data_IF_440870060608
#
_entry.id   IF_440870060608
#
_cell.length_a   1.000
_cell.length_b   1.000
_cell.length_c   1.000
_cell.angle_alpha   90.00
_cell.angle_beta   90.00
_cell.angle_gamma   90.00
#
_symmetry.space_group_name_H-M   'P 1'
#
loop_
_entity.id
_entity.type
_entity.pdbx_description
1 polymer ?
#
# COMPACT_ATOMS: atom_id res chain seq x y z
N UNK A 1 -10.19 -14.65 -72.56
CA UNK A 1 -9.02 -14.02 -72.72
C UNK A 1 -9.18 -13.29 -73.08
N UNK A 2 -8.92 -11.57 -72.66
CA UNK A 2 -8.12 -12.03 -71.26
C UNK A 2 -8.93 -10.55 -70.41
N UNK A 3 -8.51 -10.59 -69.14
CA UNK A 3 -9.31 -10.13 -67.61
C UNK A 3 -7.62 -9.30 -67.54
N UNK A 4 -8.04 -7.63 -67.22
CA UNK A 4 -7.48 -6.82 -66.76
C UNK A 4 -8.07 -5.87 -65.60
N UNK A 5 -7.82 -6.11 -64.29
CA UNK A 5 -7.83 -6.03 -63.19
C UNK A 5 -8.17 -4.59 -62.72
N UNK A 6 -9.53 -4.97 -62.31
CA UNK A 6 -10.01 -3.50 -61.11
C UNK A 6 -9.15 -3.11 -60.05
N UNK A 7 -8.12 -2.45 -60.12
CA UNK A 7 -7.25 -1.50 -59.20
C UNK A 7 -7.82 -1.03 -57.49
N UNK A 8 -8.54 -1.61 -57.29
CA UNK A 8 -9.01 -1.12 -55.81
C UNK A 8 -8.10 -0.79 -54.80
N UNK A 9 -7.54 0.81 -55.22
CA UNK A 9 -7.14 1.66 -54.29
C UNK A 9 -7.96 1.92 -53.28
N UNK A 10 -7.88 1.40 -52.32
CA UNK A 10 -8.57 1.23 -50.92
C UNK A 10 -7.59 2.38 -50.43
N UNK A 11 -8.25 4.36 -50.73
CA UNK A 11 -7.66 5.41 -49.97
C UNK A 11 -7.80 4.81 -48.68
N UNK A 12 -7.16 4.45 -47.66
CA UNK A 12 -7.02 4.33 -46.26
C UNK A 12 -6.46 6.09 -46.45
N UNK A 13 -7.85 6.78 -46.15
CA UNK A 13 -7.96 8.40 -45.35
C UNK A 13 -6.90 8.03 -43.51
N UNK A 14 -5.89 8.43 -43.86
CA UNK A 14 -4.85 8.23 -42.11
C UNK A 14 -6.03 9.81 -41.69
N UNK A 15 -6.92 8.97 -40.53
CA UNK A 15 -7.39 10.25 -40.29
C UNK A 15 -6.52 11.35 -39.44
N UNK A 16 -6.25 12.64 -39.72
CA UNK A 16 -5.49 12.81 -38.72
C UNK A 16 -5.39 13.28 -37.07
N UNK A 17 -4.22 12.51 -36.95
CA UNK A 17 -4.55 12.35 -35.79
C UNK A 17 -4.12 13.81 -34.94
N UNK A 18 -4.92 14.51 -34.83
CA UNK A 18 -5.15 15.22 -34.24
C UNK A 18 -4.15 15.33 -32.70
N UNK A 19 -3.11 15.75 -32.61
CA UNK A 19 -3.11 15.64 -30.55
C UNK A 19 -3.99 16.24 -30.02
N UNK A 20 -4.66 15.40 -29.68
CA UNK A 20 -5.58 16.20 -28.47
C UNK A 20 -5.15 16.96 -26.91
N UNK A 21 -4.97 17.93 -27.48
CA UNK A 21 -3.65 18.19 -26.45
C UNK A 21 -4.38 18.52 -25.14
N UNK A 22 -3.84 17.43 -24.28
CA UNK A 22 -4.53 17.27 -22.60
C UNK A 22 -5.16 18.39 -22.30
N UNK A 23 -6.52 18.33 -21.96
CA UNK A 23 -7.13 19.42 -21.17
C UNK A 23 -6.28 19.87 -20.07
N UNK A 24 -6.24 21.17 -20.24
CA UNK A 24 -5.26 21.64 -19.26
C UNK A 24 -5.88 21.42 -17.81
N UNK A 25 -7.23 20.53 -17.45
CA UNK A 25 -8.09 20.50 -15.86
C UNK A 25 -7.31 19.17 -15.46
N UNK A 26 -7.58 18.14 -16.87
CA UNK A 26 -6.74 16.49 -16.50
C UNK A 26 -5.21 17.03 -16.55
N UNK A 27 -4.52 17.81 -17.17
CA UNK A 27 -3.12 18.16 -16.79
C UNK A 27 -2.98 18.23 -15.13
N UNK A 28 -3.58 19.34 -15.13
CA UNK A 28 -3.49 20.22 -13.36
C UNK A 28 -3.79 19.16 -12.52
N UNK A 29 -4.80 18.12 -12.66
CA UNK A 29 -5.13 17.03 -11.68
C UNK A 29 -3.77 16.09 -11.33
N UNK A 30 -3.38 15.46 -12.54
CA UNK A 30 -2.69 14.66 -12.99
C UNK A 30 -0.98 14.80 -12.25
N UNK A 31 -1.03 16.54 -12.36
CA UNK A 31 0.13 16.72 -11.84
C UNK A 31 0.02 16.94 -9.97
N UNK A 32 -0.98 17.42 -9.59
CA UNK A 32 -1.82 18.06 -8.35
C UNK A 32 -1.70 16.22 -8.06
N UNK A 33 -2.11 14.66 -8.23
CA UNK A 33 -2.51 13.73 -8.31
C UNK A 33 -0.73 12.59 -7.77
N UNK A 34 -0.05 13.09 -9.10
CA UNK A 34 1.43 12.92 -8.68
C UNK A 34 2.02 13.15 -7.59
N UNK A 35 2.10 14.71 -7.51
CA UNK A 35 3.02 15.42 -6.49
C UNK A 35 2.10 15.07 -4.80
N UNK A 36 1.28 15.04 -4.97
CA UNK A 36 0.47 14.57 -3.50
C UNK A 36 0.25 12.82 -3.42
N UNK A 37 1.04 12.10 -4.13
CA UNK A 37 0.77 10.82 -3.74
C UNK A 37 1.81 10.00 -2.82
N UNK A 38 2.79 10.65 -2.40
CA UNK A 38 3.53 10.17 -1.74
C UNK A 38 3.35 10.93 0.04
N UNK A 39 2.49 11.98 -0.29
CA UNK A 39 1.96 12.41 1.11
C UNK A 39 0.55 11.91 1.76
N UNK A 40 0.25 11.36 0.96
CA UNK A 40 -0.86 10.41 0.97
C UNK A 40 -0.42 9.30 1.82
N UNK A 41 0.51 8.70 1.14
CA UNK A 41 0.88 7.73 1.56
C UNK A 41 1.26 7.35 2.58
N UNK A 42 2.09 8.78 2.88
CA UNK A 42 2.87 8.89 4.82
C UNK A 42 1.68 9.32 5.58
N UNK A 43 1.12 9.90 5.12
CA UNK A 43 0.04 10.51 6.09
C UNK A 43 -1.03 9.05 6.34
N UNK A 44 -1.08 8.50 5.77
CA UNK A 44 -1.67 6.76 6.34
C UNK A 44 -0.62 6.31 6.68
N UNK A 45 0.10 6.32 6.72
CA UNK A 45 1.34 5.20 7.24
C UNK A 45 1.64 5.90 8.77
N UNK A 46 1.69 7.19 9.02
CA UNK A 46 1.62 7.70 9.99
C UNK A 46 0.16 7.45 11.05
N UNK A 47 -1.18 7.53 10.17
CA UNK A 47 -2.70 7.17 10.94
C UNK A 47 -2.43 5.53 11.37
N UNK A 48 -1.75 4.62 10.53
CA UNK A 48 -1.18 3.11 11.01
C UNK A 48 -0.33 3.03 12.24
N UNK A 49 0.61 4.55 12.37
CA UNK A 49 1.67 4.05 13.55
C UNK A 49 0.82 4.11 14.86
N UNK A 50 0.14 5.30 14.83
CA UNK A 50 -0.65 5.61 15.91
C UNK A 50 -1.68 4.72 16.15
N UNK A 51 -2.81 4.40 15.34
CA UNK A 51 -3.65 3.19 15.54
C UNK A 51 -3.51 1.58 16.28
N UNK A 52 -1.87 1.55 15.33
CA UNK A 52 -1.48 -0.08 15.83
C UNK A 52 -0.69 0.14 17.12
N UNK A 53 -0.10 1.47 17.29
CA UNK A 53 0.87 1.19 18.53
C UNK A 53 -0.33 1.61 19.55
N UNK A 54 -1.30 2.42 19.65
CA UNK A 54 -2.44 2.86 20.54
C UNK A 54 -2.74 1.01 20.89
N UNK A 55 -3.43 0.63 20.15
CA UNK A 55 -4.02 -0.68 20.35
C UNK A 55 -2.88 -2.09 20.83
N UNK A 56 -1.81 -2.09 20.20
CA UNK A 56 -0.84 -2.54 20.76
C UNK A 56 -0.61 -2.32 22.19
N UNK A 57 -0.63 -1.11 22.73
CA UNK A 57 -0.28 -0.62 23.88
C UNK A 57 -1.49 -1.16 24.94
N UNK A 58 -2.45 -0.91 24.69
CA UNK A 58 -4.03 -1.81 25.02
C UNK A 58 -4.29 -2.98 25.49
N UNK A 59 -3.81 -4.04 24.42
CA UNK A 59 -3.38 -5.40 24.36
C UNK A 59 -2.67 -6.26 25.07
N UNK A 60 -1.45 -5.08 25.34
CA UNK A 60 -0.45 -5.84 25.93
C UNK A 60 -0.38 -5.87 26.95
N UNK A 61 -0.91 -4.76 28.10
CA UNK A 61 -1.51 -4.15 29.72
C UNK A 61 -2.26 -5.82 29.33
N UNK A 62 -3.58 -5.53 28.39
CA UNK A 62 -4.28 -6.58 29.10
C UNK A 62 -3.73 -8.15 28.93
N UNK A 63 -2.94 -8.40 28.35
CA UNK A 63 -2.06 -9.60 28.19
C UNK A 63 -1.14 -9.86 29.60
N UNK A 64 -0.33 -8.96 29.77
CA UNK A 64 0.62 -8.63 30.90
C UNK A 64 0.01 -8.85 32.41
N UNK A 65 -1.15 -8.60 32.58
CA UNK A 65 -1.82 -8.45 33.81
C UNK A 65 -2.92 -9.31 33.74
N UNK A 66 -3.21 -10.13 32.68
CA UNK A 66 -4.05 -11.36 32.97
C UNK A 66 -3.14 -12.60 33.31
N UNK A 67 -4.27 -13.52 34.20
CA UNK A 67 -3.32 -14.77 34.54
C UNK A 67 -3.20 -16.02 33.88
N UNK A 68 -2.74 -15.91 32.71
CA UNK A 68 -2.28 -16.26 31.45
C UNK A 68 -1.12 -17.54 31.70
N UNK A 69 -0.54 -17.65 33.09
CA UNK A 69 0.13 -18.06 33.55
C UNK A 69 0.17 -19.78 33.85
N UNK A 70 -1.68 -19.97 33.59
CA UNK A 70 -1.59 -21.63 33.97
C UNK A 70 -2.12 -22.25 32.60
N UNK A 71 -2.41 -21.20 31.64
CA UNK A 71 -2.57 -21.80 29.86
C UNK A 71 -1.82 -22.65 29.35
N UNK A 72 -2.23 -23.42 28.05
CA UNK A 72 -1.82 -24.33 27.44
C UNK A 72 -0.97 -23.71 26.40
N UNK A 73 0.45 -23.99 25.85
CA UNK A 73 1.16 -23.34 25.34
C UNK A 73 0.09 -22.83 23.82
N UNK A 74 -0.44 -23.67 23.53
CA UNK A 74 -1.00 -23.41 22.11
C UNK A 74 -2.10 -22.25 22.53
N UNK A 75 -2.88 -22.19 23.92
CA UNK A 75 -3.31 -20.42 23.96
C UNK A 75 -2.40 -19.67 24.01
N UNK A 76 -1.49 -19.60 24.57
CA UNK A 76 -0.06 -18.69 24.44
C UNK A 76 0.09 -18.26 23.16
N UNK A 77 -0.13 -18.82 22.22
CA UNK A 77 0.25 -18.45 20.51
C UNK A 77 -0.98 -17.72 19.85
N UNK A 78 -2.19 -18.65 20.46
CA UNK A 78 -3.57 -17.76 20.20
C UNK A 78 -3.23 -15.60 20.63
N UNK A 79 -3.12 -15.58 22.14
CA UNK A 79 -3.06 -14.59 22.37
C UNK A 79 -2.08 -13.83 21.69
N UNK A 80 -0.90 -14.58 21.95
CA UNK A 80 0.23 -13.70 21.34
C UNK A 80 0.22 -12.84 19.66
N UNK A 81 -0.21 -14.14 19.24
CA UNK A 81 -0.92 -13.89 17.28
C UNK A 81 -0.73 -12.41 16.94
N UNK A 82 -2.33 -12.18 17.62
CA UNK A 82 -2.41 -10.25 17.52
C UNK A 82 -1.20 -9.53 17.77
N UNK A 83 -0.33 -9.54 18.53
CA UNK A 83 0.47 -8.71 18.96
C UNK A 83 1.42 -8.62 17.84
N UNK A 84 1.85 -9.88 17.53
CA UNK A 84 3.14 -10.10 16.76
C UNK A 84 2.14 -9.83 15.27
N UNK A 85 1.68 -9.74 15.01
CA UNK A 85 0.39 -9.25 13.45
C UNK A 85 0.53 -7.83 13.85
N UNK A 86 0.51 -7.01 14.63
CA UNK A 86 0.79 -5.57 14.65
C UNK A 86 1.73 -5.13 15.15
N UNK A 87 2.88 -5.85 15.33
CA UNK A 87 4.58 -5.65 15.55
C UNK A 87 4.85 -5.40 13.77
N UNK A 88 4.56 -6.27 13.15
CA UNK A 88 4.94 -6.83 11.74
C UNK A 88 4.14 -5.50 11.38
N UNK A 89 2.87 -5.01 10.86
CA UNK A 89 2.09 -4.23 10.31
C UNK A 89 2.78 -2.70 10.84
N UNK A 90 3.03 -1.95 12.33
CA UNK A 90 4.23 -1.24 13.18
C UNK A 90 5.37 -1.48 11.81
N UNK A 91 6.00 -2.08 11.82
CA UNK A 91 7.20 -2.32 11.15
C UNK A 91 7.19 -1.71 9.96
N UNK A 92 6.26 -2.38 9.05
CA UNK A 92 6.31 -1.89 7.49
C UNK A 92 5.52 -0.08 7.53
N UNK A 93 4.37 -0.11 8.39
CA UNK A 93 4.05 0.87 8.52
C UNK A 93 5.45 2.37 8.67
N UNK A 94 5.92 1.84 9.57
CA UNK A 94 7.47 2.95 9.69
C UNK A 94 8.74 2.71 8.58
N UNK A 95 8.67 1.41 8.20
CA UNK A 95 9.32 1.56 6.88
C UNK A 95 9.22 2.63 5.47
N UNK A 96 7.20 2.73 5.71
CA UNK A 96 7.17 3.72 4.87
C UNK A 96 7.26 5.21 4.88
N UNK A 97 7.74 5.81 6.44
CA UNK A 97 7.93 6.61 6.97
C UNK A 97 9.64 7.30 6.93
N UNK A 98 10.23 5.61 6.87
CA UNK A 98 11.93 6.30 6.43
C UNK A 98 12.09 6.89 5.42
N UNK A 99 12.57 7.75 5.10
CA UNK A 99 13.00 8.78 3.67
C UNK A 99 14.34 8.17 3.81
N UNK A 100 14.41 7.15 2.69
CA UNK A 100 16.05 7.56 1.93
C UNK A 100 16.49 8.69 0.91
N UNK A 101 17.46 8.68 1.46
CA UNK A 101 18.03 10.01 0.82
C UNK A 101 18.44 9.55 -0.39
N UNK A 102 17.74 9.61 -1.84
CA UNK A 102 17.80 9.92 -3.06
C UNK A 102 18.39 10.94 -3.54
N UNK A 103 19.63 10.83 -3.75
CA UNK A 103 20.24 12.11 -4.87
C UNK A 103 20.36 12.16 -6.37
N UNK A 104 18.76 13.32 -6.15
CA UNK A 104 17.93 13.47 -7.23
C UNK A 104 19.14 14.38 -8.11
N UNK A 105 19.41 14.09 -9.06
CA UNK A 105 19.98 14.62 -10.13
C UNK A 105 18.93 15.96 -11.14
N UNK A 106 19.37 16.89 -10.45
CA UNK A 106 18.59 17.95 -10.77
C UNK A 106 18.37 18.58 -12.52
N UNK A 107 19.45 18.42 -12.83
CA UNK A 107 19.48 18.45 -14.39
C UNK A 107 19.15 16.92 -15.00
N UNK A 108 18.50 16.11 -14.67
CA UNK A 108 17.70 15.39 -15.89
C UNK A 108 16.42 15.14 -15.22
N UNK A 109 15.45 15.45 -16.02
CA UNK A 109 13.99 14.88 -15.59
C UNK A 109 13.62 13.88 -16.22
N UNK A 110 13.97 13.00 -16.95
CA UNK A 110 13.70 11.37 -17.18
C UNK A 110 14.17 10.42 -15.85
N UNK A 111 15.34 10.88 -14.96
CA UNK A 111 15.74 10.41 -13.96
C UNK A 111 14.97 10.65 -13.01
N UNK A 112 14.76 11.53 -12.57
CA UNK A 112 14.05 12.57 -11.92
C UNK A 112 12.12 11.71 -11.52
N UNK A 113 12.18 11.09 -12.47
CA UNK A 113 10.53 10.66 -12.94
C UNK A 113 10.80 9.53 -12.78
N UNK A 114 12.16 8.57 -13.00
CA UNK A 114 12.01 7.42 -12.29
C UNK A 114 11.99 7.01 -11.56
N UNK A 115 12.96 7.88 -10.63
CA UNK A 115 13.02 7.82 -9.14
C UNK A 115 11.44 8.00 -8.65
N UNK A 116 11.36 8.61 -8.50
CA UNK A 116 9.71 9.22 -8.13
C UNK A 116 8.80 8.03 -7.96
N UNK A 117 8.47 7.92 -9.16
CA UNK A 117 7.95 5.99 -9.67
C UNK A 117 8.16 5.23 -8.77
N UNK A 118 9.64 4.99 -8.97
CA UNK A 118 9.97 3.78 -8.03
C UNK A 118 9.81 4.22 -6.66
N UNK A 119 10.22 5.01 -6.17
CA UNK A 119 9.99 5.38 -4.64
C UNK A 119 8.10 5.16 -4.39
N UNK A 120 7.61 5.93 -5.17
CA UNK A 120 6.17 5.60 -4.95
C UNK A 120 5.66 3.84 -4.82
N UNK A 121 6.17 3.09 -5.97
CA UNK A 121 6.29 1.97 -5.71
C UNK A 121 6.62 1.16 -4.53
N UNK A 122 7.35 1.40 -4.32
CA UNK A 122 8.26 0.65 -3.06
C UNK A 122 7.33 0.84 -1.81
N UNK A 123 6.74 2.94 -1.69
CA UNK A 123 6.24 3.31 -0.08
C UNK A 123 4.67 2.51 -0.33
N UNK A 124 4.68 2.60 -1.58
CA UNK A 124 3.04 1.81 -1.97
C UNK A 124 2.67 0.11 -1.59
N UNK A 125 3.89 -0.73 -1.79
CA UNK A 125 4.28 -1.58 -1.56
C UNK A 125 4.06 -2.11 0.11
N UNK A 126 4.69 -1.22 0.79
CA UNK A 126 5.42 -1.22 2.13
C UNK A 126 3.73 -1.31 2.90
N UNK A 127 2.82 0.15 2.59
CA UNK A 127 1.86 0.21 3.18
C UNK A 127 0.67 -0.83 2.84
N UNK A 128 0.70 -1.13 1.53
CA UNK A 128 -0.18 -2.44 1.58
C UNK A 128 0.05 -3.59 2.05
N UNK A 129 1.42 -4.12 2.46
CA UNK A 129 1.40 -5.26 3.29
C UNK A 129 0.93 -4.88 4.79
N UNK A 130 1.44 -3.74 5.26
CA UNK A 130 1.33 -3.18 6.46
C UNK A 130 -0.40 -3.43 6.89
N UNK A 131 -1.06 -3.06 5.87
CA UNK A 131 -2.46 -3.35 6.06
C UNK A 131 -3.02 -4.48 5.54
N UNK A 132 -2.25 -5.48 5.05
CA UNK A 132 -2.78 -6.94 4.99
C UNK A 132 -2.70 -7.30 6.84
N UNK A 133 -0.99 -7.25 7.17
CA UNK A 133 -0.86 -7.54 8.34
C UNK A 133 -1.80 -6.84 9.58
N UNK A 134 -2.75 -5.77 9.57
CA UNK A 134 -3.54 -5.11 9.99
C UNK A 134 -4.54 -5.81 10.25
N UNK A 135 -5.12 -6.27 8.73
CA UNK A 135 -6.47 -7.07 8.56
C UNK A 135 -6.14 -8.21 9.35
N UNK A 136 -5.21 -9.17 9.19
CA UNK A 136 -5.10 -10.71 9.69
C UNK A 136 -5.00 -10.34 11.26
N UNK A 137 -4.38 -9.20 11.84
CA UNK A 137 -4.08 -9.10 12.96
C UNK A 137 -5.79 -9.09 14.02
N UNK A 138 -7.16 -8.16 13.51
CA UNK A 138 -7.96 -8.10 13.50
C UNK A 138 -8.56 -9.64 13.83
N UNK A 139 -8.34 -10.64 12.10
CA UNK A 139 -9.13 -12.12 12.44
C UNK A 139 -8.49 -12.64 13.42
N UNK A 140 -7.12 -12.34 13.82
CA UNK A 140 -6.12 -13.26 15.15
C UNK A 140 -6.82 -12.74 16.21
N UNK A 141 -7.33 -11.77 16.48
CA UNK A 141 -7.52 -11.02 17.51
C UNK A 141 -9.39 -11.65 18.12
N UNK A 142 -10.06 -11.55 16.93
CA UNK A 142 -11.02 -12.00 17.40
C UNK A 142 -11.49 -13.86 17.39
N UNK A 143 -9.81 -14.52 16.95
CA UNK A 143 -9.83 -15.78 17.07
C UNK A 143 -9.49 -15.61 18.55
N UNK A 144 -8.84 -14.77 19.23
CA UNK A 144 -8.40 -14.95 20.38
C UNK A 144 -9.64 -14.75 21.69
N UNK A 145 -10.28 -13.94 21.26
CA UNK A 145 -11.84 -13.15 21.86
C UNK A 145 -12.70 -14.50 21.96
N UNK A 146 -12.93 -15.17 21.31
CA UNK A 146 -13.77 -16.70 20.62
C UNK A 146 -12.88 -17.87 21.75
N UNK A 147 -11.94 -17.99 21.67
CA UNK A 147 -11.37 -18.82 22.19
C UNK A 147 -11.02 -18.82 23.80
N UNK A 148 -10.52 -17.53 24.43
CA UNK A 148 -11.61 -17.16 25.83
C UNK A 148 -13.01 -16.86 26.19
N UNK A 149 -14.06 -16.92 25.13
CA UNK A 149 -15.30 -17.57 25.61
C UNK A 149 -15.34 -19.30 25.93
N UNK A 150 -14.33 -19.74 25.23
CA UNK A 150 -14.59 -21.17 25.52
C UNK A 150 -15.41 -21.77 24.46
N UNK A 151 -15.80 -20.94 23.41
CA UNK A 151 -16.22 -21.63 21.96
C UNK A 151 -15.57 -22.47 21.29
N UNK A 152 -13.99 -22.38 21.55
CA UNK A 152 -13.04 -23.60 20.79
C UNK A 152 -12.34 -23.47 21.55
#
# INVERSE_FOLDING_TARGET
>A
MTEEEVESGAGEEEIPSVPVEPNPFWKKNAEKLVGESISVVEDTAKQFVVVTGLLQGIYFHAIAFSDIKGETWYSVLIYMAPLVLWLLSLIFAVMVLLRKSYEININSTKESKEIFEEMVKIKYRYIRISGIFLICSFVALAVAFLHYFGIF
#
